data_IF_294294848680
#
_entry.id   IF_294294848680
#
_cell.length_a   1.000
_cell.length_b   1.000
_cell.length_c   1.000
_cell.angle_alpha   90.00
_cell.angle_beta   90.00
_cell.angle_gamma   90.00
#
_symmetry.space_group_name_H-M   'P 1'
#
loop_
_entity.id
_entity.type
_entity.pdbx_description
1 polymer ?
#
# COMPACT_ATOMS: atom_id res chain seq x y z
N UNK A 1 1.50 -10.66 4.12
CA UNK A 1 2.48 -10.36 3.06
C UNK A 1 3.27 -9.60 3.35
N UNK A 2 4.16 -9.93 3.42
CA UNK A 2 5.52 -8.73 3.69
C UNK A 2 6.14 -8.21 2.14
N UNK A 3 6.51 -6.99 2.26
CA UNK A 3 7.51 -6.91 0.76
C UNK A 3 8.45 -5.48 1.38
N UNK A 4 9.92 -5.61 1.30
CA UNK A 4 10.60 -4.80 1.22
C UNK A 4 11.05 -3.94 0.18
N UNK A 5 11.22 -2.79 0.47
CA UNK A 5 11.34 -1.27 -0.82
C UNK A 5 12.36 -0.30 -0.15
N UNK A 6 12.81 0.42 -0.94
CA UNK A 6 13.99 1.12 -0.44
C UNK A 6 13.14 2.91 -1.04
N UNK A 7 13.56 3.30 -0.75
CA UNK A 7 13.22 5.29 -0.33
C UNK A 7 14.30 6.13 -0.02
N UNK A 8 15.33 6.52 -0.87
CA UNK A 8 16.15 7.79 -0.77
C UNK A 8 17.22 7.36 0.20
N UNK A 9 17.73 6.07 -0.22
CA UNK A 9 18.93 5.61 0.63
C UNK A 9 18.43 5.00 2.06
N UNK A 10 16.88 4.85 2.21
CA UNK A 10 16.47 4.05 3.58
C UNK A 10 15.81 3.26 3.15
N UNK A 11 15.95 2.16 3.91
CA UNK A 11 15.39 0.41 3.57
C UNK A 11 14.18 0.64 4.25
N UNK A 12 13.11 0.13 3.76
CA UNK A 12 11.79 -0.23 4.54
C UNK A 12 11.25 -1.29 4.16
N UNK A 13 10.21 -2.04 5.29
CA UNK A 13 9.11 -2.82 4.60
C UNK A 13 8.48 -2.44 5.17
N UNK A 14 6.60 -3.16 3.90
CA UNK A 14 5.65 -3.24 4.02
C UNK A 14 4.94 -4.44 4.67
N UNK A 15 4.58 -4.92 5.74
CA UNK A 15 3.49 -5.95 5.99
C UNK A 15 1.90 -5.48 6.15
N UNK A 16 1.43 -6.33 4.93
CA UNK A 16 -0.43 -6.30 5.08
C UNK A 16 -0.85 -7.49 4.93
N UNK A 17 -1.75 -7.56 5.93
CA UNK A 17 -2.78 -8.76 6.31
C UNK A 17 -3.62 -8.67 4.62
N UNK A 18 -4.03 -10.04 3.79
CA UNK A 18 -4.19 -10.50 2.91
C UNK A 18 -5.86 -10.10 3.00
N UNK A 19 -6.83 -9.32 3.90
CA UNK A 19 -7.67 -9.22 4.46
C UNK A 19 -8.08 -7.63 3.71
N UNK A 20 -9.04 -7.19 3.60
CA UNK A 20 -9.55 -6.27 3.47
C UNK A 20 -10.96 -6.02 3.93
N UNK A 21 -11.07 -4.95 4.30
CA UNK A 21 -12.62 -4.76 5.19
C UNK A 21 -13.40 -3.56 3.79
N UNK A 22 -14.49 -3.23 4.08
CA UNK A 22 -15.67 -2.73 3.25
C UNK A 22 -15.96 -1.66 4.10
N UNK A 23 -15.35 -0.26 3.87
CA UNK A 23 -16.07 0.88 5.00
C UNK A 23 -16.30 2.09 3.55
N UNK A 24 -17.99 1.80 3.52
CA UNK A 24 -18.31 2.68 2.76
C UNK A 24 -17.50 3.08 1.05
N UNK A 25 -16.84 3.81 0.37
CA UNK A 25 -16.64 3.30 -0.63
C UNK A 25 -14.98 3.24 -0.88
N UNK A 26 -14.43 2.68 0.28
CA UNK A 26 -13.02 2.50 0.66
C UNK A 26 -13.36 0.76 0.89
N UNK A 27 -12.03 0.40 0.54
CA UNK A 27 -11.48 -1.44 0.77
C UNK A 27 -10.22 -0.73 1.67
N UNK A 28 -10.36 -1.06 3.42
CA UNK A 28 -9.14 -0.72 3.79
C UNK A 28 -8.53 -2.34 4.22
N UNK A 29 -7.11 -1.94 4.16
CA UNK A 29 -6.18 -2.79 4.52
C UNK A 29 -4.99 -2.40 5.47
N UNK A 30 -5.01 -2.72 6.36
CA UNK A 30 -4.03 -2.89 7.56
C UNK A 30 -2.59 -2.91 7.25
N UNK A 31 -2.25 -2.06 7.52
CA UNK A 31 -0.53 -2.03 7.28
C UNK A 31 0.46 -1.37 7.86
N UNK A 32 1.59 -2.42 7.67
CA UNK A 32 2.55 -1.95 9.18
C UNK A 32 3.70 -1.91 8.05
N UNK A 33 4.51 -0.37 8.64
CA UNK A 33 5.24 -0.06 7.81
C UNK A 33 6.70 -0.29 8.92
N UNK A 34 7.68 -1.57 8.56
CA UNK A 34 8.69 -1.31 9.11
C UNK A 34 9.86 -0.53 8.97
N UNK A 35 10.85 0.16 9.43
CA UNK A 35 12.50 1.03 8.91
C UNK A 35 12.69 1.95 10.00
N UNK A 36 14.36 2.24 10.03
CA UNK A 36 14.72 2.62 10.81
C UNK A 36 14.71 2.52 12.28
N UNK A 37 14.91 1.41 12.68
CA UNK A 37 14.70 0.76 13.79
C UNK A 37 12.68 0.93 14.51
N UNK A 38 11.93 1.97 13.72
CA UNK A 38 10.79 1.53 14.13
C UNK A 38 9.75 1.08 13.50
N UNK A 39 8.40 0.98 13.95
CA UNK A 39 7.42 0.03 13.33
C UNK A 39 5.72 1.10 13.28
N UNK A 40 5.52 1.53 12.37
CA UNK A 40 4.17 1.77 12.00
C UNK A 40 3.09 1.21 11.94
N UNK A 41 2.19 1.07 12.63
CA UNK A 41 0.80 0.43 12.25
C UNK A 41 -0.11 1.53 11.50
N UNK A 42 -1.14 1.16 10.30
CA UNK A 42 -1.96 2.42 10.19
C UNK A 42 -2.23 1.46 8.68
N UNK A 43 -3.17 2.21 8.13
CA UNK A 43 -4.31 2.18 7.36
C UNK A 43 -4.15 2.33 6.19
N UNK A 44 -4.45 1.39 4.96
CA UNK A 44 -4.81 1.81 3.97
C UNK A 44 -6.01 1.59 3.71
N UNK A 45 -6.68 2.96 2.92
CA UNK A 45 -7.92 3.37 2.03
C UNK A 45 -7.93 3.16 0.95
N UNK A 46 -8.05 1.85 0.24
CA UNK A 46 -8.22 2.08 -1.23
C UNK A 46 -9.60 2.21 -2.07
N UNK A 47 -9.41 3.70 -2.79
CA UNK A 47 -11.16 3.30 -3.36
C UNK A 47 -11.06 2.18 -4.26
N UNK A 48 -12.71 2.02 -4.32
CA UNK A 48 -13.55 1.05 -5.08
C UNK A 48 -12.61 0.84 -6.29
N UNK A 49 -12.17 1.69 -7.03
CA UNK A 49 -11.85 1.78 -8.37
C UNK A 49 -10.38 1.31 -8.36
N UNK A 50 -9.23 1.86 -7.37
CA UNK A 50 -7.89 1.22 -6.94
C UNK A 50 -8.39 -0.28 -6.68
N UNK A 51 -8.94 -0.90 -5.79
CA UNK A 51 -9.24 -2.38 -5.79
C UNK A 51 -9.70 -3.01 -6.82
N UNK A 52 -10.30 -2.43 -7.90
CA UNK A 52 -11.05 -3.16 -8.89
C UNK A 52 -9.59 -3.04 -10.11
N UNK A 53 -8.79 -1.30 -10.07
CA UNK A 53 -7.54 -1.48 -11.15
C UNK A 53 -6.73 -2.60 -10.55
N UNK A 54 -6.53 -2.71 -9.62
CA UNK A 54 -5.47 -3.70 -8.74
C UNK A 54 -5.46 -5.06 -9.38
N UNK A 55 -6.87 -5.73 -9.27
CA UNK A 55 -7.55 -7.16 -9.53
C UNK A 55 -7.45 -6.80 -10.95
N UNK A 56 -7.62 -5.77 -11.81
CA UNK A 56 -7.46 -6.33 -13.47
C UNK A 56 -6.04 -6.41 -13.39
N UNK A 57 -5.21 -5.24 -12.81
CA UNK A 57 -3.97 -5.74 -12.90
C UNK A 57 -3.09 -7.08 -12.63
N UNK A 58 -3.57 -7.42 -11.63
CA UNK A 58 -3.09 -8.92 -10.99
C UNK A 58 -3.36 -10.01 -12.14
N UNK A 59 -4.51 -9.87 -12.79
CA UNK A 59 -4.66 -10.99 -14.18
C UNK A 59 -3.97 -10.40 -15.45
N UNK A 60 -3.51 -9.22 -15.83
CA UNK A 60 -3.21 -9.15 -17.15
C UNK A 60 -1.28 -9.20 -16.73
N UNK A 61 -0.94 -8.87 -15.45
CA UNK A 61 0.16 -9.60 -14.89
C UNK A 61 0.51 -10.77 -14.42
N UNK A 62 -0.51 -11.79 -14.92
CA UNK A 62 -0.39 -12.74 -13.81
C UNK A 62 0.22 -13.06 -12.18
N UNK A 63 -0.13 -12.25 -11.83
CA UNK A 63 0.58 -12.07 -10.28
C UNK A 63 -1.18 -11.96 -9.34
N UNK A 64 -0.89 -12.59 -7.94
CA UNK A 64 -1.57 -12.21 -7.10
C UNK A 64 -2.33 -10.68 -6.76
N UNK A 65 -3.29 -10.45 -6.81
CA UNK A 65 -3.91 -9.70 -6.37
C UNK A 65 -3.58 -8.78 -4.98
N UNK A 66 -2.85 -9.63 -4.07
CA UNK A 66 -2.02 -9.63 -2.81
C UNK A 66 -0.93 -8.70 -2.63
N UNK A 67 -0.47 -9.27 -4.03
CA UNK A 67 1.15 -8.41 -4.58
C UNK A 67 0.72 -7.30 -5.28
N UNK A 68 0.09 -7.22 -6.33
CA UNK A 68 -0.33 -6.06 -7.02
C UNK A 68 -0.52 -5.02 -5.68
N UNK A 69 -1.46 -5.25 -5.05
CA UNK A 69 -1.80 -4.86 -3.96
C UNK A 69 -0.98 -3.98 -2.74
N UNK A 70 0.31 -4.72 -2.42
CA UNK A 70 1.46 -4.09 -1.32
C UNK A 70 2.34 -3.33 -2.71
N UNK A 71 2.09 -3.67 -3.71
CA UNK A 71 2.92 -2.32 -4.69
C UNK A 71 2.25 -1.09 -4.77
N UNK A 72 1.23 -1.22 -4.99
CA UNK A 72 0.53 -0.23 -4.96
C UNK A 72 0.44 0.93 -4.17
N UNK A 73 0.18 0.21 -2.83
CA UNK A 73 0.61 1.13 -1.42
C UNK A 73 1.85 1.29 -0.92
N UNK A 74 2.88 0.08 -1.54
CA UNK A 74 4.21 0.92 -1.54
C UNK A 74 4.86 2.08 -2.09
N UNK A 75 3.58 2.15 -3.48
CA UNK A 75 4.18 3.64 -4.45
C UNK A 75 3.64 4.52 -3.65
N UNK A 76 2.31 4.46 -3.19
CA UNK A 76 1.64 5.32 -2.31
C UNK A 76 2.45 5.61 -1.15
N UNK A 77 2.79 5.02 -0.38
CA UNK A 77 3.97 5.36 0.57
C UNK A 77 5.24 6.27 0.84
N UNK A 78 6.09 5.66 -0.79
CA UNK A 78 7.14 6.73 -1.37
C UNK A 78 6.37 8.01 -1.59
N UNK A 79 5.62 8.39 -1.97
CA UNK A 79 5.07 9.68 -2.20
C UNK A 79 4.35 10.51 -1.08
N UNK A 80 4.41 10.06 -0.05
CA UNK A 80 4.48 10.32 1.63
C UNK A 80 5.21 10.32 1.72
N UNK A 81 6.41 9.74 1.76
CA UNK A 81 7.67 9.83 2.54
C UNK A 81 8.47 11.04 1.70
N UNK A 82 8.43 11.48 0.73
CA UNK A 82 8.86 12.75 0.06
C UNK A 82 8.46 13.65 0.83
N UNK A 83 7.61 13.57 1.28
CA UNK A 83 6.74 15.25 2.14
C UNK A 83 6.95 15.00 3.27
N UNK A 84 6.79 13.83 4.26
CA UNK A 84 7.07 14.17 5.11
C UNK A 84 7.59 12.74 6.08
N UNK A 85 7.83 12.38 7.22
CA UNK A 85 8.24 10.59 7.71
C UNK A 85 6.78 10.58 7.84
N UNK A 86 6.45 8.94 8.23
CA UNK A 86 5.68 8.49 8.38
C UNK A 86 4.66 8.56 10.03
N UNK A 87 3.90 8.94 9.63
CA UNK A 87 3.08 9.62 11.32
C UNK A 87 2.77 7.96 12.09
N UNK A 88 2.34 8.30 13.42
CA UNK A 88 2.10 7.21 14.19
C UNK A 88 0.51 6.95 14.02
N UNK A 89 -0.24 5.17 13.40
CA UNK A 89 -1.42 5.04 13.01
C UNK A 89 -1.66 6.06 11.68
N UNK A 90 -0.66 5.68 10.87
CA UNK A 90 -1.28 6.54 9.38
C UNK A 90 -2.24 5.99 8.81
N UNK A 91 -2.91 6.87 8.14
CA UNK A 91 -4.46 6.63 7.25
C UNK A 91 -3.82 7.14 5.87
N UNK A 92 -3.50 6.36 4.69
CA UNK A 92 -3.13 6.64 3.49
C UNK A 92 -4.17 6.19 2.33
N UNK A 93 -4.90 7.23 1.23
CA UNK A 93 -5.74 7.13 0.93
C UNK A 93 -5.04 6.20 -0.62
N UNK A 94 -5.36 5.33 -1.35
CA UNK A 94 -4.59 4.98 -2.43
C UNK A 94 -5.75 4.84 -3.73
N UNK A 95 -5.48 5.51 -4.67
CA UNK A 95 -6.16 5.73 -5.80
C UNK A 95 -5.50 5.12 -6.90
N UNK A 96 -6.50 4.88 -7.89
CA UNK A 96 -6.48 3.78 -8.86
C UNK A 96 -4.83 4.31 -9.82
N UNK A 97 -4.34 5.56 -9.68
CA UNK A 97 -3.54 5.98 -10.33
C UNK A 97 -2.25 5.98 -9.99
N UNK A 98 -2.42 4.77 -8.82
CA UNK A 98 -0.96 4.33 -8.53
C UNK A 98 -0.84 3.18 -9.17
N UNK A 99 -2.25 2.06 -9.53
CA UNK A 99 -1.72 1.13 -10.76
C UNK A 99 -1.82 1.37 -12.27
N UNK A 100 -2.34 2.33 -12.17
CA UNK A 100 -1.85 2.31 -13.71
C UNK A 100 -0.28 2.34 -14.27
N UNK A 101 0.79 2.92 -13.08
CA UNK A 101 1.96 2.66 -13.39
C UNK A 101 2.80 2.03 -13.32
N UNK A 102 2.02 0.83 -12.46
CA UNK A 102 2.73 -0.44 -12.31
C UNK A 102 2.71 -1.55 -13.54
#
# INVERSE_FOLDING_TARGET
MKKDFTFIDKSFALEMNGSAEAEGEFQKCSGVVLGEGVQHKGVFKLTKFAWEAANKKAQEKNKSSAEILIDGCIDALKAELYIRPIPEGFTYVVDHRVFDSL
#
